data_IF_404302064787
#
_entry.id   IF_404302064787
#
_cell.length_a   1.000
_cell.length_b   1.000
_cell.length_c   1.000
_cell.angle_alpha   90.00
_cell.angle_beta   90.00
_cell.angle_gamma   90.00
#
_symmetry.space_group_name_H-M   'P 1'
#
loop_
_entity.id
_entity.type
_entity.pdbx_description
1 polymer ?
#
# COMPACT_ATOMS: atom_id res chain seq x y z
N UNK A 1 -11.09 -7.67 11.35
CA UNK A 1 -10.54 -7.24 10.41
C UNK A 1 -9.64 -5.81 10.85
N UNK A 2 -8.42 -5.45 10.62
CA UNK A 2 -7.59 -4.49 11.28
C UNK A 2 -7.34 -3.32 10.14
N UNK A 3 -6.50 -2.56 9.99
CA UNK A 3 -5.49 -1.50 8.97
C UNK A 3 -4.38 -1.65 10.09
N UNK A 4 -3.27 -1.83 8.90
CA UNK A 4 -2.42 -2.17 9.18
C UNK A 4 -0.99 -2.17 7.91
N UNK A 5 0.13 -1.53 8.38
CA UNK A 5 0.98 -1.09 7.74
C UNK A 5 2.49 -1.88 7.79
N UNK A 6 2.75 -2.71 6.56
CA UNK A 6 3.67 -3.35 6.71
C UNK A 6 4.64 -2.88 5.89
N UNK A 7 6.24 -2.98 6.37
CA UNK A 7 7.07 -2.61 5.71
C UNK A 7 8.22 -4.07 5.33
N UNK A 8 8.50 -4.10 4.31
CA UNK A 8 9.58 -4.90 3.91
C UNK A 8 10.88 -4.44 4.11
N UNK A 9 11.98 -5.09 4.25
CA UNK A 9 13.41 -4.98 4.07
C UNK A 9 13.77 -4.65 2.91
N UNK A 10 13.24 -5.13 1.68
CA UNK A 10 13.03 -4.50 0.21
C UNK A 10 13.03 -3.50 -0.03
N UNK A 11 12.11 -2.37 0.99
CA UNK A 11 11.99 -1.12 0.90
C UNK A 11 10.54 -1.11 0.40
N UNK A 12 9.92 -1.94 0.20
CA UNK A 12 8.33 -2.03 -0.22
C UNK A 12 7.26 -2.13 1.30
N UNK A 13 6.57 -1.04 0.68
CA UNK A 13 5.25 -1.18 2.28
C UNK A 13 4.07 -1.06 1.80
N UNK A 14 3.51 -1.90 2.35
CA UNK A 14 2.06 -2.58 2.50
C UNK A 14 1.21 -1.52 3.43
N UNK A 15 0.07 -0.82 3.25
CA UNK A 15 -0.35 -0.11 3.98
C UNK A 15 -2.54 -0.26 3.37
N UNK A 16 -3.06 -1.02 4.64
CA UNK A 16 -4.44 -1.70 4.19
C UNK A 16 -4.78 -2.40 5.44
N UNK A 17 -5.96 -3.06 4.56
CA UNK A 17 -7.06 -3.82 5.36
C UNK A 17 -6.06 -5.31 5.76
N UNK A 18 -6.24 -5.60 6.96
CA UNK A 18 -5.32 -7.06 7.20
C UNK A 18 -6.70 -7.99 8.07
N UNK A 19 -6.59 -8.77 7.70
CA UNK A 19 -7.42 -10.26 8.24
C UNK A 19 -6.46 -11.61 8.53
N UNK A 20 -6.50 -11.63 9.88
CA UNK A 20 -5.59 -13.35 10.19
C UNK A 20 -4.46 -12.83 9.75
N UNK A 21 -3.41 -11.89 10.07
CA UNK A 21 -2.42 -11.82 9.02
C UNK A 21 -2.16 -11.96 7.99
N UNK A 22 -3.40 -11.44 6.94
CA UNK A 22 -3.30 -11.34 5.52
C UNK A 22 -3.44 -10.63 5.13
N UNK A 23 -3.22 -9.99 4.10
CA UNK A 23 -3.61 -8.62 2.90
C UNK A 23 -4.93 -9.06 2.92
N UNK A 24 -6.27 -7.69 3.06
CA UNK A 24 -7.53 -8.28 2.56
C UNK A 24 -8.34 -6.62 2.82
N UNK A 25 -9.26 -6.74 2.22
CA UNK A 25 -9.92 -5.57 2.13
C UNK A 25 -9.46 -4.78 0.46
N UNK A 26 -9.51 -3.40 1.19
CA UNK A 26 -8.72 -2.20 0.06
C UNK A 26 -7.15 -2.16 0.76
N UNK A 27 -6.10 -2.28 -0.04
CA UNK A 27 -4.93 -1.46 0.38
C UNK A 27 -4.07 -0.91 -0.87
N UNK A 28 -2.63 -0.06 -0.15
CA UNK A 28 -2.02 -0.02 -1.47
C UNK A 28 -0.55 -0.20 -1.02
N UNK A 29 0.15 -0.91 -1.98
CA UNK A 29 1.32 -1.22 -2.07
C UNK A 29 2.22 -0.35 -2.55
N UNK A 30 3.44 0.54 -2.01
CA UNK A 30 4.37 1.12 -2.58
C UNK A 30 5.60 0.25 -2.56
N UNK A 31 6.23 0.71 -3.73
CA UNK A 31 7.41 -0.08 -4.01
C UNK A 31 8.31 0.78 -3.97
N UNK A 32 9.99 0.03 -3.70
CA UNK A 32 10.75 1.29 -3.26
C UNK A 32 11.49 1.92 -5.09
N UNK A 33 10.72 1.57 -5.70
CA UNK A 33 10.90 2.30 -6.80
C UNK A 33 10.02 3.44 -7.34
N UNK A 34 9.04 3.82 -6.38
CA UNK A 34 8.03 5.19 -6.49
C UNK A 34 6.84 4.88 -7.01
N UNK A 35 6.56 3.34 -7.35
CA UNK A 35 5.02 2.75 -7.97
C UNK A 35 4.78 2.65 -6.63
N UNK A 36 3.26 2.84 -7.26
CA UNK A 36 1.96 2.15 -5.61
C UNK A 36 0.99 1.99 -6.62
N UNK A 37 0.49 0.44 -6.07
CA UNK A 37 -0.81 -0.42 -6.49
C UNK A 37 -1.93 -0.13 -5.72
N UNK A 38 -2.46 0.56 -5.37
CA UNK A 38 -3.69 -0.01 -5.12
C UNK A 38 -4.87 -0.14 -5.52
N UNK A 39 -5.63 -0.81 -4.76
CA UNK A 39 -6.35 -1.91 -5.06
C UNK A 39 -7.11 -3.05 -3.93
N UNK A 40 -7.77 -4.17 -4.16
CA UNK A 40 -8.70 -4.86 -3.57
C UNK A 40 -7.66 -6.30 -3.08
N UNK A 41 -7.26 -6.73 -2.19
CA UNK A 41 -6.71 -8.21 -1.56
C UNK A 41 -7.58 -8.92 -0.86
N UNK A 42 -7.50 -9.91 -1.06
CA UNK A 42 -8.09 -10.95 -0.42
C UNK A 42 -7.40 -12.19 -0.27
N UNK A 43 -6.65 -12.59 1.02
CA UNK A 43 -5.88 -13.78 1.30
C UNK A 43 -4.51 -13.87 1.00
N UNK A 44 -3.65 -12.30 0.80
CA UNK A 44 -2.82 -11.64 0.19
C UNK A 44 -2.41 -11.75 -1.31
N UNK A 45 -3.79 -11.87 -2.14
CA UNK A 45 -3.33 -11.94 -3.69
C UNK A 45 -4.22 -10.50 -3.72
N UNK A 46 -3.71 -9.67 -4.50
CA UNK A 46 -4.78 -8.34 -5.28
C UNK A 46 -5.52 -9.46 -6.02
N UNK A 47 -6.80 -8.85 -5.95
CA UNK A 47 -7.90 -9.44 -6.91
C UNK A 47 -8.75 -8.27 -7.78
N UNK A 48 -8.41 -6.74 -7.45
CA UNK A 48 -8.37 -6.02 -7.90
C UNK A 48 -7.87 -4.68 -7.91
N UNK A 49 -6.91 -4.45 -9.15
CA UNK A 49 -6.56 -3.41 -9.08
C UNK A 49 -7.13 -2.03 -9.71
N UNK A 50 -7.28 -1.03 -8.69
CA UNK A 50 -8.09 0.27 -8.61
C UNK A 50 -7.10 1.53 -9.47
N UNK A 51 -6.08 1.57 -8.92
CA UNK A 51 -5.00 2.91 -9.44
C UNK A 51 -3.54 2.03 -9.24
N UNK A 52 -3.42 2.75 -10.35
CA UNK A 52 -1.74 2.46 -10.49
C UNK A 52 -0.84 3.59 -10.92
N UNK A 53 -0.21 3.75 -9.90
CA UNK A 53 0.82 5.44 -10.03
C UNK A 53 1.63 4.98 -10.24
N UNK A 54 2.27 5.39 -11.60
CA UNK A 54 4.02 5.10 -11.64
C UNK A 54 4.10 6.89 -11.18
N UNK A 55 4.90 7.17 -10.15
CA UNK A 55 5.39 8.78 -9.41
C UNK A 55 6.60 8.83 -10.66
N UNK A 56 6.79 9.51 -11.26
CA UNK A 56 8.38 10.33 -11.72
C UNK A 56 8.95 10.37 -10.44
N UNK A 57 10.47 10.10 -9.54
CA UNK A 57 10.75 10.20 -8.72
C UNK A 57 11.05 11.74 -8.39
N UNK A 58 10.69 12.41 -8.55
CA UNK A 58 10.58 13.98 -8.14
C UNK A 58 9.01 14.45 -7.01
N UNK A 59 8.41 13.82 -6.69
CA UNK A 59 7.24 13.94 -5.77
C UNK A 59 7.17 13.61 -4.47
N UNK A 60 8.22 12.82 -4.09
CA UNK A 60 8.39 12.08 -2.83
C UNK A 60 8.33 13.58 -1.51
N UNK A 61 8.33 14.54 -1.54
CA UNK A 61 7.61 15.18 -0.52
C UNK A 61 5.97 15.47 -0.45
N UNK A 62 5.20 14.57 -0.09
CA UNK A 62 4.05 15.32 0.20
C UNK A 62 2.95 13.66 0.59
N UNK A 63 3.02 13.51 1.57
CA UNK A 63 1.78 13.00 3.20
C UNK A 63 2.38 12.86 4.01
N UNK A 64 3.24 14.21 4.91
CA UNK A 64 3.42 13.98 6.34
C UNK A 64 1.80 15.40 6.49
N UNK A 65 0.89 14.52 6.89
CA UNK A 65 -0.18 14.88 7.57
C UNK A 65 -1.14 14.08 8.36
N UNK A 66 -0.76 13.30 9.28
CA UNK A 66 -1.37 12.88 10.42
C UNK A 66 -1.87 14.19 10.86
N UNK A 67 -3.20 14.72 10.48
CA UNK A 67 -4.00 15.94 10.93
C UNK A 67 -3.79 15.62 12.74
N UNK A 68 -3.63 16.66 13.25
CA UNK A 68 -3.99 16.64 14.96
C UNK A 68 -4.88 16.68 15.73
#
# INVERSE_FOLDING_TARGET
IGFGISERSNGMKYEGEWLNNRRHGYGCTMFPDGTKEEGKYKNNVLIQLLHYTFKPVWKIKLVRKCRE
#
